data_IF_599588244507
#
_entry.id   IF_599588244507
#
_cell.length_a   1.000
_cell.length_b   1.000
_cell.length_c   1.000
_cell.angle_alpha   90.00
_cell.angle_beta   90.00
_cell.angle_gamma   90.00
#
_symmetry.space_group_name_H-M   'P 1'
#
loop_
_entity.id
_entity.type
_entity.pdbx_description
1 polymer ?
#
# COMPACT_ATOMS: atom_id res chain seq x y z
N UNK A 1 9.81 16.12 11.49
CA UNK A 1 9.03 15.00 11.17
C UNK A 1 7.51 15.11 10.87
N UNK A 2 7.21 14.87 10.02
CA UNK A 2 5.68 14.97 9.43
C UNK A 2 5.09 13.56 10.18
N UNK A 3 4.00 13.30 10.16
CA UNK A 3 3.03 13.28 11.81
C UNK A 3 3.77 12.98 13.15
N UNK A 4 2.76 13.65 13.96
CA UNK A 4 3.35 13.52 15.39
C UNK A 4 3.92 12.41 15.87
N UNK A 5 4.75 12.28 17.40
CA UNK A 5 5.20 10.82 17.79
C UNK A 5 3.95 10.21 18.27
N UNK A 6 3.00 10.96 18.90
CA UNK A 6 1.48 9.98 19.15
C UNK A 6 1.10 9.03 18.20
N UNK A 7 -0.27 8.61 18.70
CA UNK A 7 -0.87 7.94 17.58
C UNK A 7 -1.96 9.19 17.43
N UNK A 8 -2.01 8.89 15.97
CA UNK A 8 -2.87 9.53 15.34
C UNK A 8 -4.14 8.84 14.24
N UNK A 9 -5.34 8.95 13.85
CA UNK A 9 -5.83 8.52 12.70
C UNK A 9 -6.29 9.45 11.88
N UNK A 10 -5.84 9.39 10.74
CA UNK A 10 -5.97 9.66 9.59
C UNK A 10 -7.40 9.27 8.65
N UNK A 11 -8.33 10.21 8.59
CA UNK A 11 -9.46 9.77 7.83
C UNK A 11 -9.34 10.44 6.53
N UNK A 12 -10.26 9.88 5.09
CA UNK A 12 -10.26 10.51 3.87
C UNK A 12 -11.04 9.54 3.34
N UNK A 13 -11.40 9.83 2.00
CA UNK A 13 -12.27 8.85 0.40
C UNK A 13 -12.61 9.88 -0.43
N UNK A 14 -13.30 9.19 -1.01
CA UNK A 14 -13.88 10.12 -2.27
C UNK A 14 -14.47 11.18 -2.12
N UNK A 15 -14.94 11.39 -3.17
CA UNK A 15 -15.04 12.97 -3.29
C UNK A 15 -17.05 13.11 -2.93
N UNK A 16 -17.61 11.61 -3.49
CA UNK A 16 -18.93 11.45 -3.26
C UNK A 16 -19.28 10.97 -1.73
N UNK A 17 -18.50 10.44 -1.06
CA UNK A 17 -18.14 9.62 0.28
C UNK A 17 -18.68 8.21 -0.18
N UNK A 18 -18.61 7.81 -1.34
CA UNK A 18 -18.99 6.10 -1.33
C UNK A 18 -17.68 5.46 -0.83
N UNK A 19 -16.54 5.66 -0.63
CA UNK A 19 -15.52 5.79 -0.67
C UNK A 19 -14.81 5.80 0.79
N UNK A 20 -14.72 5.33 2.07
CA UNK A 20 -13.94 6.12 2.78
C UNK A 20 -12.91 5.23 3.71
N UNK A 21 -11.93 5.59 3.99
CA UNK A 21 -10.65 4.77 4.83
C UNK A 21 -9.83 5.73 6.02
N UNK A 22 -9.60 4.97 6.89
CA UNK A 22 -8.89 5.32 8.01
C UNK A 22 -7.54 4.71 8.17
N UNK A 23 -6.71 5.63 8.40
CA UNK A 23 -5.40 5.03 8.58
C UNK A 23 -4.94 5.38 10.40
N UNK A 24 -4.70 4.36 10.79
CA UNK A 24 -4.00 4.00 12.29
C UNK A 24 -2.58 4.23 12.57
N UNK A 25 -2.46 5.72 12.86
CA UNK A 25 -1.15 5.66 12.61
C UNK A 25 -0.67 5.20 14.24
N UNK A 26 -0.09 4.35 14.28
CA UNK A 26 0.83 4.37 15.98
C UNK A 26 1.73 5.03 16.36
N UNK A 27 2.38 4.87 17.98
CA UNK A 27 3.53 5.63 19.01
C UNK A 27 4.39 5.47 17.50
N UNK A 28 5.43 6.22 17.12
CA UNK A 28 6.50 7.03 16.23
C UNK A 28 7.65 5.13 16.87
N UNK A 29 7.72 4.80 18.36
CA UNK A 29 8.33 4.01 18.17
C UNK A 29 8.02 2.20 17.81
N UNK A 30 6.59 2.16 18.06
CA UNK A 30 5.74 1.36 16.94
C UNK A 30 6.05 1.26 15.72
N UNK A 31 6.04 2.26 14.86
CA UNK A 31 6.15 2.30 13.53
C UNK A 31 7.34 1.76 13.05
N UNK A 32 6.72 0.78 11.93
CA UNK A 32 8.30 0.24 11.27
C UNK A 32 9.02 0.78 10.38
N UNK A 33 10.31 1.02 10.25
CA UNK A 33 11.22 1.37 9.41
C UNK A 33 11.08 1.40 8.02
N UNK A 34 11.28 2.68 6.85
CA UNK A 34 10.65 2.20 5.74
C UNK A 34 11.59 1.44 4.91
N UNK A 35 10.77 0.48 4.00
CA UNK A 35 11.52 -0.81 3.91
C UNK A 35 12.61 -0.56 2.90
N UNK A 36 13.40 0.55 2.45
CA UNK A 36 14.91 0.78 1.79
C UNK A 36 15.54 0.92 2.77
N UNK A 37 15.87 0.75 4.11
CA UNK A 37 16.36 0.95 5.38
C UNK A 37 16.75 -0.50 6.05
N UNK A 38 18.27 -1.21 6.22
CA UNK A 38 18.35 -2.12 6.58
C UNK A 38 18.02 -2.41 8.17
N UNK A 39 16.98 -3.13 8.97
CA UNK A 39 17.17 -3.16 9.88
C UNK A 39 17.86 -2.90 11.11
N UNK A 40 18.95 -2.75 11.00
CA UNK A 40 19.72 -2.40 11.99
C UNK A 40 19.65 -0.66 12.00
N UNK A 41 19.37 0.01 11.27
CA UNK A 41 18.97 1.28 11.16
C UNK A 41 17.85 2.08 12.35
N UNK A 42 16.79 0.73 12.66
CA UNK A 42 15.67 0.82 13.52
C UNK A 42 16.35 1.78 14.81
N UNK A 43 17.54 1.30 14.82
CA UNK A 43 17.92 2.41 16.17
C UNK A 43 18.51 3.77 16.01
N UNK A 44 18.88 4.18 15.13
CA UNK A 44 18.50 5.39 14.64
C UNK A 44 16.96 6.36 14.44
N UNK A 45 17.15 7.26 15.61
CA UNK A 45 15.83 7.80 15.74
C UNK A 45 15.52 8.49 14.17
N UNK A 46 16.09 9.26 13.20
CA UNK A 46 16.39 9.90 12.43
C UNK A 46 16.02 8.93 11.26
N UNK A 47 16.36 7.75 11.10
CA UNK A 47 15.21 6.67 10.23
C UNK A 47 14.31 7.14 9.97
N UNK A 48 13.73 6.89 8.57
CA UNK A 48 12.71 7.56 8.66
C UNK A 48 11.72 6.06 8.61
N UNK A 49 10.61 6.89 8.96
CA UNK A 49 9.33 5.38 9.43
C UNK A 49 7.83 5.91 8.57
N UNK A 50 7.15 4.26 9.00
CA UNK A 50 6.02 4.57 7.90
C UNK A 50 4.97 4.78 9.14
N UNK A 51 3.64 5.40 8.48
CA UNK A 51 3.57 5.77 7.08
C UNK A 51 4.52 7.04 7.08
N UNK A 52 4.83 7.12 5.94
CA UNK A 52 5.31 8.51 5.84
C UNK A 52 4.94 9.30 4.17
N UNK A 53 5.10 10.99 4.43
CA UNK A 53 4.74 11.57 3.22
C UNK A 53 5.14 12.18 2.22
N UNK A 54 5.02 11.73 0.89
CA UNK A 54 6.29 12.15 0.13
C UNK A 54 5.21 12.89 -1.50
N UNK A 55 6.14 13.74 -2.03
CA UNK A 55 5.76 13.98 -3.33
C UNK A 55 6.47 12.93 -4.13
N UNK A 56 5.54 12.75 -5.78
CA UNK A 56 6.01 12.16 -6.31
C UNK A 56 6.34 12.59 -8.01
N UNK A 57 7.30 12.67 -8.68
CA UNK A 57 7.86 13.24 -9.21
C UNK A 57 7.70 12.87 -10.88
N UNK A 58 7.00 11.07 -10.81
CA UNK A 58 7.08 10.27 -11.72
C UNK A 58 5.89 10.43 -12.90
N UNK A 59 6.48 10.20 -13.91
CA UNK A 59 5.30 10.98 -14.85
C UNK A 59 3.93 9.67 -15.36
N UNK A 60 3.77 8.10 -14.18
CA UNK A 60 2.93 7.35 -14.19
C UNK A 60 2.11 8.21 -12.87
N UNK A 61 2.60 8.22 -12.26
CA UNK A 61 1.95 8.39 -11.06
C UNK A 61 0.99 10.61 -11.62
N UNK A 62 1.65 11.10 -12.19
CA UNK A 62 1.26 12.31 -12.79
C UNK A 62 -0.21 11.98 -13.55
N UNK A 63 0.45 11.17 -14.49
CA UNK A 63 -0.95 11.05 -15.23
C UNK A 63 -1.93 10.24 -15.29
N UNK A 64 -1.49 9.32 -14.20
CA UNK A 64 -2.59 8.26 -13.39
C UNK A 64 -3.64 9.60 -12.73
N UNK A 65 -3.02 10.19 -11.72
CA UNK A 65 -3.69 11.07 -10.79
C UNK A 65 -4.59 12.13 -11.03
N UNK A 66 -3.70 12.31 -12.48
CA UNK A 66 -4.31 14.33 -13.38
C UNK A 66 -4.05 15.39 -12.46
N UNK A 67 -2.88 14.70 -11.54
CA UNK A 67 -2.12 16.05 -11.16
C UNK A 67 -0.33 16.12 -11.20
N UNK A 68 -0.24 17.13 -11.27
CA UNK A 68 1.28 18.16 -11.95
C UNK A 68 2.22 17.32 -10.44
N UNK A 69 1.37 17.36 -9.25
CA UNK A 69 2.57 17.22 -7.97
C UNK A 69 1.84 15.88 -6.96
N UNK A 70 1.58 14.84 -7.78
CA UNK A 70 1.09 14.04 -6.89
C UNK A 70 1.65 14.17 -5.74
N UNK A 71 0.71 13.44 -4.59
CA UNK A 71 1.08 12.97 -2.99
C UNK A 71 1.04 12.09 -2.23
N UNK A 72 1.97 11.54 -1.73
CA UNK A 72 1.29 10.21 -1.16
C UNK A 72 1.32 9.89 -0.21
N UNK A 73 0.48 9.55 0.81
CA UNK A 73 1.12 8.85 1.85
C UNK A 73 1.26 7.52 1.72
N UNK A 74 2.69 6.92 1.99
CA UNK A 74 3.44 5.71 2.00
C UNK A 74 2.78 4.82 3.38
N UNK A 75 1.73 3.97 3.53
CA UNK A 75 1.55 3.72 4.03
C UNK A 75 0.93 2.07 4.47
N UNK A 76 1.90 1.17 5.52
CA UNK A 76 1.73 0.19 6.10
C UNK A 76 -0.16 -0.64 5.53
N UNK A 77 -0.31 -1.81 5.05
CA UNK A 77 -1.17 -2.13 4.71
C UNK A 77 -2.20 -2.72 5.88
N UNK A 78 -1.19 -3.22 7.31
CA UNK A 78 -2.44 -3.33 8.60
C UNK A 78 -2.75 -1.73 9.14
N UNK A 79 -2.25 -0.59 8.83
CA UNK A 79 -2.61 0.57 9.22
C UNK A 79 -4.42 1.10 8.69
N UNK A 80 -4.40 0.50 7.51
CA UNK A 80 -5.41 0.78 6.45
C UNK A 80 -6.24 0.30 6.65
N UNK A 81 -7.66 0.65 6.64
CA UNK A 81 -9.05 0.19 6.67
C UNK A 81 -9.64 0.96 5.76
N UNK A 82 -10.72 0.31 4.90
CA UNK A 82 -11.62 0.85 3.89
C UNK A 82 -12.82 0.57 4.34
N UNK A 83 -13.61 1.50 3.68
CA UNK A 83 -15.31 1.19 3.85
C UNK A 83 -16.05 1.93 2.59
N UNK A 84 -16.54 0.81 1.74
CA UNK A 84 -17.26 0.87 0.21
C UNK A 84 -18.47 0.86 0.07
N UNK A 85 -19.43 1.82 -0.36
CA UNK A 85 -20.74 1.60 -0.51
C UNK A 85 -20.90 0.66 -1.32
N UNK A 86 -22.25 -0.09 -1.48
CA UNK A 86 -22.39 -1.22 -2.31
C UNK A 86 -23.29 -0.07 -3.57
N UNK A 87 -22.95 -0.45 -5.04
CA UNK A 87 -23.54 -0.13 -5.92
C UNK A 87 -25.27 -0.39 -5.65
N UNK A 88 -26.18 0.49 -5.73
CA UNK A 88 -27.96 -0.02 -5.28
C UNK A 88 -27.87 -0.22 -7.21
N UNK A 89 -29.28 -1.01 -7.30
CA UNK A 89 -29.97 -1.88 -8.20
C UNK A 89 -30.57 -0.68 -8.63
N UNK A 90 -30.15 0.28 -9.91
CA UNK A 90 -30.38 1.23 -11.22
C UNK A 90 -29.16 2.05 -11.55
N UNK A 91 -28.22 1.77 -10.32
CA UNK A 91 -26.72 2.84 -10.50
C UNK A 91 -26.38 2.82 -12.13
N UNK A 92 -26.42 1.65 -12.47
CA UNK A 92 -26.06 1.62 -13.89
C UNK A 92 -26.90 2.34 -15.10
N UNK A 93 -26.38 3.42 -15.56
CA UNK A 93 -26.39 4.35 -16.10
C UNK A 93 -26.92 5.77 -15.18
N UNK A 94 -26.68 5.63 -14.50
CA UNK A 94 -27.36 7.02 -13.35
C UNK A 94 -26.48 8.09 -13.66
N UNK A 95 -26.79 9.20 -13.72
CA UNK A 95 -25.83 10.35 -14.39
C UNK A 95 -24.95 10.54 -12.91
N UNK A 96 -23.47 10.95 -13.73
CA UNK A 96 -22.44 10.70 -12.22
C UNK A 96 -22.98 11.84 -11.60
N UNK A 97 -22.75 10.84 -10.25
CA UNK A 97 -23.90 11.53 -8.67
C UNK A 97 -23.40 13.24 -9.02
N UNK A 98 -23.90 13.80 -9.00
CA UNK A 98 -24.31 15.49 -8.47
C UNK A 98 -23.02 15.77 -7.15
N UNK A 99 -22.21 16.51 -7.62
CA UNK A 99 -21.19 16.42 -7.32
C UNK A 99 -21.88 16.66 -5.10
N UNK A 100 -22.33 16.08 -4.57
CA UNK A 100 -22.85 16.49 -3.34
C UNK A 100 -21.97 17.40 -2.95
N UNK A 101 -22.60 18.93 -2.80
CA UNK A 101 -22.41 19.89 -2.35
C UNK A 101 -21.26 20.24 -1.57
N UNK A 102 -19.60 20.03 -2.08
CA UNK A 102 -18.43 20.09 -0.98
C UNK A 102 -18.35 21.45 -0.84
N UNK A 103 -19.02 22.49 -0.32
CA UNK A 103 -18.31 23.86 -0.42
C UNK A 103 -17.16 23.96 -0.57
N UNK A 104 -16.77 24.88 -1.61
CA UNK A 104 -14.95 24.71 -2.21
C UNK A 104 -14.53 25.69 -0.99
N UNK A 105 -14.97 26.75 -0.13
CA UNK A 105 -14.74 27.47 0.81
C UNK A 105 -15.68 27.32 2.26
N UNK A 106 -14.82 26.88 3.34
CA UNK A 106 -16.03 27.05 4.61
C UNK A 106 -16.87 25.97 4.77
N UNK A 107 -16.76 24.77 5.15
CA UNK A 107 -17.49 23.47 5.39
C UNK A 107 -17.26 24.05 6.94
N UNK A 108 -18.31 24.09 7.65
CA UNK A 108 -18.66 23.36 9.37
C UNK A 108 -18.89 21.91 9.00
N UNK A 109 -17.47 21.12 9.57
CA UNK A 109 -17.71 19.60 9.49
C UNK A 109 -18.60 18.67 8.99
N UNK A 110 -18.82 18.43 8.02
CA UNK A 110 -19.86 17.44 7.28
C UNK A 110 -18.75 16.23 8.15
N UNK A 111 -19.23 15.91 9.42
CA UNK A 111 -18.89 14.85 9.62
C UNK A 111 -19.09 14.01 8.63
N UNK A 112 -18.43 13.16 8.31
CA UNK A 112 -18.63 11.88 7.57
C UNK A 112 -19.88 11.08 8.50
N UNK A 113 -21.02 11.23 8.23
CA UNK A 113 -21.71 10.63 9.08
C UNK A 113 -21.80 9.18 8.89
N UNK A 114 -20.86 8.45 9.01
CA UNK A 114 -20.35 7.15 9.26
C UNK A 114 -21.60 6.10 9.96
N UNK A 115 -22.98 6.52 10.03
CA UNK A 115 -24.24 5.83 10.73
C UNK A 115 -24.57 5.24 9.32
N UNK A 116 -24.53 4.20 9.58
CA UNK A 116 -25.09 3.49 8.29
C UNK A 116 -24.69 2.50 7.44
N UNK A 117 -22.89 2.77 6.91
CA UNK A 117 -21.94 2.53 5.76
C UNK A 117 -21.95 0.90 6.30
N UNK A 118 -21.37 -0.13 5.27
CA UNK A 118 -20.52 -1.20 5.83
C UNK A 118 -19.67 -0.78 6.51
N UNK A 119 -19.30 -1.95 7.63
CA UNK A 119 -17.27 -1.86 8.17
C UNK A 119 -16.47 -1.75 7.41
N UNK A 120 -15.22 -0.98 8.01
CA UNK A 120 -14.22 -0.99 7.91
C UNK A 120 -13.45 -1.99 7.77
N UNK A 121 -12.80 -2.50 6.77
CA UNK A 121 -12.05 -3.63 6.88
C UNK A 121 -10.86 -3.71 6.37
N UNK A 122 -9.98 -4.70 6.60
CA UNK A 122 -8.24 -4.01 5.71
C UNK A 122 -8.52 -3.89 4.60
N UNK A 123 -7.80 -2.86 4.26
CA UNK A 123 -8.48 -2.70 2.37
C UNK A 123 -6.62 -3.27 1.68
N UNK A 124 -6.10 -4.10 2.32
CA UNK A 124 -5.05 -4.30 1.39
C UNK A 124 -5.53 -5.84 0.15
N UNK A 125 -6.57 -6.76 0.70
CA UNK A 125 -7.12 -7.66 0.18
C UNK A 125 -8.12 -6.44 -1.13
N UNK A 126 -8.55 -6.08 -0.80
CA UNK A 126 -9.53 -5.23 -1.53
C UNK A 126 -8.79 -3.96 -2.85
N UNK A 127 -7.71 -3.89 -2.35
CA UNK A 127 -6.68 -2.76 -2.90
C UNK A 127 -6.18 -3.59 -3.76
N UNK A 128 -6.23 -5.12 -3.90
CA UNK A 128 -5.16 -5.85 -5.05
C UNK A 128 -6.04 -7.18 -5.92
N UNK A 129 -7.64 -6.52 -5.87
CA UNK A 129 -8.54 -6.91 -7.38
C UNK A 129 -8.98 -8.33 -6.56
N UNK A 130 -9.01 -8.45 -5.28
CA UNK A 130 -9.94 -9.26 -4.55
C UNK A 130 -11.51 -9.06 -4.62
N UNK A 131 -12.20 -10.18 -4.65
CA UNK A 131 -13.55 -10.38 -5.71
C UNK A 131 -14.49 -8.98 -4.72
N UNK A 132 -14.58 -7.77 -3.58
CA UNK A 132 -15.43 -7.34 -3.21
C UNK A 132 -15.57 -5.96 -4.26
N UNK A 133 -14.95 -5.73 -5.26
CA UNK A 133 -14.87 -4.40 -5.91
C UNK A 133 -16.01 -4.74 -7.33
N UNK A 134 -16.30 -5.27 -7.47
CA UNK A 134 -17.56 -5.45 -8.79
C UNK A 134 -18.99 -4.46 -7.65
N UNK A 135 -19.44 -5.10 -6.68
CA UNK A 135 -20.75 -4.87 -6.22
C UNK A 135 -20.25 -3.37 -5.32
N UNK A 136 -19.09 -2.67 -5.75
CA UNK A 136 -19.12 -1.84 -4.98
C UNK A 136 -18.41 -0.26 -5.55
N UNK A 137 -18.44 1.00 -4.95
CA UNK A 137 -18.17 1.71 -5.76
C UNK A 137 -16.17 2.32 -6.44
N UNK A 138 -15.33 1.11 -5.69
CA UNK A 138 -14.24 1.13 -5.37
C UNK A 138 -13.91 0.39 -6.45
N UNK A 139 -13.17 0.97 -7.66
CA UNK A 139 -12.83 0.37 -9.14
C UNK A 139 -11.39 0.25 -9.05
N UNK A 140 -10.84 -0.79 -9.73
CA UNK A 140 -9.60 -0.91 -10.18
C UNK A 140 -8.83 -0.91 -11.32
N UNK A 141 -7.95 -0.67 -11.66
CA UNK A 141 -6.96 -0.97 -13.09
C UNK A 141 -5.60 -1.47 -13.03
N UNK A 142 -5.26 -2.15 -13.62
CA UNK A 142 -3.57 -2.86 -13.20
C UNK A 142 -2.69 -1.90 -14.19
N UNK A 143 -1.66 -1.16 -13.25
CA UNK A 143 -1.16 -0.08 -14.36
C UNK A 143 0.27 -0.23 -14.06
N UNK A 144 0.83 -2.04 -14.65
CA UNK A 144 1.62 -2.48 -15.06
C UNK A 144 1.45 -2.71 -16.21
N UNK A 145 2.06 -2.85 -17.29
CA UNK A 145 1.94 -3.13 -18.89
C UNK A 145 2.65 -4.67 -19.18
N UNK A 146 1.86 -5.93 -19.18
CA UNK A 146 2.37 -7.14 -20.14
C UNK A 146 3.71 -7.19 -19.51
N UNK A 147 4.37 -6.37 -20.16
CA UNK A 147 6.05 -6.62 -20.62
C UNK A 147 6.84 -7.25 -19.13
N UNK A 148 6.41 -5.69 -17.91
CA UNK A 148 6.84 -5.52 -16.77
C UNK A 148 6.34 -6.46 -15.61
N UNK A 149 5.34 -6.53 -16.18
CA UNK A 149 4.58 -7.78 -15.19
C UNK A 149 5.77 -8.69 -15.57
N UNK A 150 5.44 -9.30 -16.35
CA UNK A 150 5.97 -10.80 -17.10
C UNK A 150 7.84 -10.74 -16.38
N UNK A 151 8.33 -9.75 -16.84
CA UNK A 151 9.76 -9.08 -15.99
C UNK A 151 10.03 -9.22 -14.39
N UNK A 152 8.92 -9.23 -13.99
CA UNK A 152 9.20 -9.13 -12.56
C UNK A 152 8.23 -9.69 -11.73
N UNK A 153 7.13 -10.27 -12.02
CA UNK A 153 5.67 -11.48 -12.05
C UNK A 153 5.12 -9.98 -10.49
N UNK A 154 4.84 -9.20 -11.35
CA UNK A 154 4.04 -7.94 -9.84
C UNK A 154 3.06 -7.19 -10.89
N UNK A 155 2.20 -6.91 -10.30
CA UNK A 155 1.07 -6.44 -10.56
C UNK A 155 0.82 -4.89 -9.79
N UNK A 156 1.05 -4.19 -10.41
CA UNK A 156 0.44 -2.33 -9.90
C UNK A 156 -1.08 -2.13 -9.75
N UNK A 157 -1.93 -2.10 -9.32
CA UNK A 157 -2.92 -1.62 -9.07
C UNK A 157 -3.02 -0.64 -8.64
N UNK A 158 -3.85 0.18 -9.53
CA UNK A 158 -4.83 1.28 -9.20
C UNK A 158 -6.24 1.72 -8.79
N UNK A 159 -6.43 2.31 -7.16
CA UNK A 159 -7.95 2.29 -7.17
C UNK A 159 -8.58 3.55 -7.24
N UNK A 160 -9.40 3.77 -7.50
CA UNK A 160 -10.68 5.04 -8.05
C UNK A 160 -12.09 4.75 -7.24
N UNK A 161 -12.67 5.88 -7.15
CA UNK A 161 -13.89 5.76 -6.96
C UNK A 161 -14.69 6.18 -8.57
N UNK A 162 -16.00 4.71 -8.50
CA UNK A 162 -16.34 4.62 -10.44
C UNK A 162 -17.15 5.42 -10.23
N UNK A 163 -17.94 5.91 -8.93
CA UNK A 163 -18.99 7.12 -9.01
C UNK A 163 -18.42 8.55 -9.25
N UNK A 164 -17.29 8.70 -8.73
CA UNK A 164 -16.43 10.25 -8.69
C UNK A 164 -15.00 10.46 -9.58
N UNK A 165 -14.58 9.12 -9.97
CA UNK A 165 -13.47 9.47 -10.36
C UNK A 165 -12.04 9.49 -9.57
N UNK A 166 -12.47 10.08 -7.95
CA UNK A 166 -11.53 10.20 -6.95
C UNK A 166 -10.55 9.20 -7.02
N UNK A 167 -8.55 9.11 -6.99
CA UNK A 167 -7.83 8.60 -6.85
C UNK A 167 -8.16 7.99 -6.01
N UNK A 168 -7.65 6.71 -4.86
CA UNK A 168 -7.82 6.61 -3.77
C UNK A 168 -6.21 6.29 -3.29
N UNK A 169 -5.87 5.02 -4.17
CA UNK A 169 -4.55 4.05 -3.70
C UNK A 169 -3.97 3.93 -5.00
N UNK A 170 -2.47 3.43 -4.66
CA UNK A 170 -1.72 2.76 -5.28
C UNK A 170 -1.10 1.47 -4.69
N UNK A 171 -1.36 0.21 -5.63
CA UNK A 171 -0.47 -0.54 -4.40
C UNK A 171 0.19 -1.84 -5.41
N UNK A 172 1.51 -2.07 -4.75
CA UNK A 172 1.97 -3.27 -5.22
C UNK A 172 2.01 -4.80 -4.38
N UNK A 173 1.76 -5.47 -5.73
CA UNK A 173 1.73 -6.88 -5.36
C UNK A 173 2.66 -8.17 -6.21
N UNK A 174 3.47 -9.13 -5.81
CA UNK A 174 3.97 -9.01 -4.25
C UNK A 174 4.83 -7.49 -4.38
N UNK A 175 5.22 -7.49 -2.91
CA UNK A 175 6.41 -6.60 -2.75
C UNK A 175 7.72 -7.00 -3.65
N UNK A 176 8.99 -6.25 -3.76
CA UNK A 176 10.08 -6.94 -4.31
C UNK A 176 10.79 -8.07 -3.49
N UNK A 177 11.63 -8.61 -3.86
CA UNK A 177 12.19 -9.68 -2.64
C UNK A 177 14.18 -8.62 -2.74
N UNK A 178 13.64 -8.65 -0.86
CA UNK A 178 14.78 -7.56 -0.92
C UNK A 178 14.32 -6.32 0.39
N UNK A 179 12.91 -5.94 0.52
CA UNK A 179 12.10 -5.61 1.42
C UNK A 179 12.24 -6.47 2.84
N UNK A 180 12.50 -5.69 4.10
CA UNK A 180 12.07 -6.36 4.95
C UNK A 180 10.57 -6.86 5.16
N UNK A 181 10.18 -8.06 5.55
CA UNK A 181 11.59 -9.14 5.79
C UNK A 181 10.29 -10.55 5.38
N UNK A 182 11.07 -11.62 4.57
CA UNK A 182 10.72 -12.83 3.74
C UNK A 182 11.93 -14.05 4.24
N UNK A 183 12.91 -13.88 4.93
CA UNK A 183 14.10 -14.17 5.28
C UNK A 183 13.66 -15.26 6.58
N UNK A 184 12.73 -14.92 7.74
CA UNK A 184 12.46 -15.65 9.03
C UNK A 184 11.77 -16.73 9.01
N UNK A 185 10.92 -16.74 7.99
CA UNK A 185 10.07 -18.48 8.15
C UNK A 185 10.70 -19.17 7.20
N UNK A 186 11.54 -18.73 6.31
CA UNK A 186 12.37 -20.07 5.70
C UNK A 186 12.84 -20.83 6.31
N UNK A 187 14.00 -20.15 7.19
CA UNK A 187 15.19 -20.62 8.26
C UNK A 187 14.44 -21.37 9.27
N UNK A 188 13.26 -21.22 9.60
CA UNK A 188 12.76 -21.84 11.03
C UNK A 188 11.92 -22.97 9.90
N UNK A 189 11.38 -22.93 8.81
CA UNK A 189 11.48 -24.36 8.68
C UNK A 189 11.89 -25.32 7.32
N UNK A 190 13.36 -24.49 7.30
CA UNK A 190 14.61 -25.47 6.74
C UNK A 190 15.42 -25.95 8.01
N UNK A 191 15.52 -25.64 9.12
CA UNK A 191 16.48 -25.80 10.31
C UNK A 191 15.02 -27.10 10.86
N UNK A 192 14.25 -26.94 10.89
CA UNK A 192 13.30 -27.78 11.50
C UNK A 192 12.98 -29.14 10.89
N UNK A 193 12.71 -29.44 9.76
CA UNK A 193 11.97 -30.37 8.16
C UNK A 193 13.36 -31.05 7.37
N UNK A 194 14.70 -31.07 7.76
CA UNK A 194 15.35 -31.13 6.80
C UNK A 194 16.19 -32.87 7.42
N UNK A 195 15.52 -34.11 7.31
CA UNK A 195 15.63 -35.46 6.89
C UNK A 195 15.02 -35.68 5.75
N UNK A 196 15.84 -35.34 4.36
CA UNK A 196 15.37 -35.97 2.74
C UNK A 196 16.31 -37.07 3.01
N UNK A 197 15.11 -38.66 3.31
CA UNK A 197 15.70 -39.80 2.25
C UNK A 197 15.65 -39.50 0.94
N UNK A 198 17.36 -39.74 0.45
CA UNK A 198 16.97 -40.05 -0.98
C UNK A 198 17.43 -41.67 -1.38
N UNK A 199 16.43 -41.94 -1.57
CA UNK A 199 16.66 -43.38 -2.34
C UNK A 199 15.84 -43.30 -3.65
N UNK A 200 16.86 -42.82 -4.89
CA UNK A 200 16.23 -43.23 -5.97
C UNK A 200 15.38 -42.80 -6.63
N UNK A 201 15.43 -41.60 -7.46
CA UNK A 201 14.71 -40.98 -8.81
C UNK A 201 12.97 -40.89 -8.19
N UNK A 202 12.31 -40.61 -7.23
CA UNK A 202 11.26 -40.00 -6.49
C UNK A 202 11.40 -39.85 -5.67
N UNK A 203 11.18 -38.34 -5.39
CA UNK A 203 10.90 -37.60 -4.17
C UNK A 203 10.00 -37.69 -3.59
N UNK A 204 9.04 -38.27 -2.41
CA UNK A 204 8.24 -38.41 -2.09
C UNK A 204 8.33 -37.73 -0.89
N UNK A 205 7.64 -35.91 -0.47
CA UNK A 205 7.62 -36.00 0.96
C UNK A 205 7.15 -36.43 1.94
N UNK A 206 7.61 -36.85 3.22
CA UNK A 206 6.58 -36.82 4.55
C UNK A 206 6.76 -35.85 5.40
N UNK A 207 5.75 -35.28 5.41
CA UNK A 207 5.39 -35.01 6.80
C UNK A 207 5.23 -35.21 7.93
N UNK A 208 6.01 -35.13 8.60
CA UNK A 208 5.65 -35.50 10.29
C UNK A 208 4.95 -34.70 10.97
N UNK A 209 3.51 -35.24 11.15
CA UNK A 209 3.00 -34.73 12.44
C UNK A 209 3.20 -35.24 13.59
N UNK A 210 4.35 -35.03 14.52
CA UNK A 210 4.27 -34.90 15.77
C UNK A 210 3.15 -34.88 16.67
N UNK A 211 2.32 -35.51 16.97
CA UNK A 211 1.34 -35.52 17.82
C UNK A 211 1.47 -37.08 18.74
N UNK A 212 1.86 -36.66 20.21
CA UNK A 212 2.34 -37.70 21.16
C UNK A 212 0.89 -38.50 20.96
N UNK A 213 1.02 -39.60 20.96
CA UNK A 213 -0.09 -40.71 21.63
C UNK A 213 -1.08 -41.35 20.46
N UNK A 214 -0.56 -41.16 18.92
CA UNK A 214 -1.49 -42.40 17.85
C UNK A 214 -0.63 -43.26 16.95
N UNK A 215 -0.11 -43.69 16.93
CA UNK A 215 0.46 -44.80 16.44
C UNK A 215 -1.52 -45.46 14.96
N UNK A 216 -1.44 -44.11 14.20
CA UNK A 216 -2.32 -44.65 12.43
C UNK A 216 -1.65 -44.17 11.55
N UNK A 217 -1.10 -44.82 10.90
CA UNK A 217 -0.74 -44.80 9.51
C UNK A 217 -1.84 -44.68 8.51
N UNK A 218 -1.97 -43.62 7.77
CA UNK A 218 -2.63 -43.50 6.79
C UNK A 218 -1.87 -42.79 5.47
N UNK A 219 -1.32 -43.86 4.37
CA UNK A 219 -1.03 -42.59 3.34
C UNK A 219 -2.01 -41.87 2.69
N UNK A 220 -1.97 -40.91 2.59
CA UNK A 220 -2.64 -39.47 1.83
C UNK A 220 -2.37 -39.64 0.40
N UNK A 221 -3.74 -40.01 0.05
CA UNK A 221 -3.57 -40.20 -1.49
C UNK A 221 -3.15 -38.72 -2.20
N UNK A 222 -1.93 -38.11 -2.92
CA UNK A 222 -2.11 -37.20 -3.52
C UNK A 222 -2.86 -36.29 -3.97
N UNK A 223 -3.39 -34.96 -3.65
CA UNK A 223 -4.06 -34.38 -3.66
C UNK A 223 -2.85 -33.25 -5.14
N UNK A 224 -3.63 -32.87 -6.57
CA UNK A 224 -2.95 -32.68 -7.40
C UNK A 224 -2.70 -30.91 -7.47
N UNK A 225 -2.40 -30.13 -5.57
CA UNK A 225 -2.14 -29.18 -6.20
C UNK A 225 -0.89 -28.97 -6.18
N UNK A 226 -0.33 -28.69 -7.33
CA UNK A 226 0.90 -28.24 -7.91
C UNK A 226 1.73 -27.21 -6.53
N UNK A 227 3.01 -27.96 -6.30
CA UNK A 227 4.13 -27.43 -5.42
C UNK A 227 4.08 -25.90 -5.63
N UNK A 228 3.89 -25.42 -6.39
CA UNK A 228 4.08 -23.91 -7.04
C UNK A 228 3.09 -22.67 -6.20
N UNK A 229 1.47 -23.18 -6.02
CA UNK A 229 0.99 -22.49 -5.35
C UNK A 229 0.60 -22.74 -4.34
N UNK A 230 1.29 -23.59 -2.93
CA UNK A 230 1.12 -23.65 -1.63
C UNK A 230 2.51 -22.73 -1.51
N UNK A 231 3.76 -22.53 -2.10
CA UNK A 231 5.09 -21.52 -1.99
C UNK A 231 4.15 -20.03 -2.11
N UNK A 232 3.67 -19.80 -2.71
CA UNK A 232 2.93 -18.25 -2.91
C UNK A 232 1.68 -18.05 -1.58
N UNK A 233 1.45 -19.04 -0.49
CA UNK A 233 0.42 -18.40 -0.05
C UNK A 233 1.04 -18.80 1.65
N UNK A 234 2.01 -19.12 1.92
CA UNK A 234 2.98 -19.40 3.12
C UNK A 234 4.21 -18.31 3.74
N UNK A 235 4.76 -17.59 2.15
CA UNK A 235 5.80 -16.83 2.99
C UNK A 235 5.81 -15.37 2.86
N UNK A 236 5.23 -14.85 3.51
CA UNK A 236 5.38 -13.60 4.09
C UNK A 236 4.21 -12.91 5.35
N UNK A 237 5.47 -12.28 6.20
CA UNK A 237 4.44 -11.23 6.78
C UNK A 237 4.40 -9.95 6.08
N UNK A 238 3.36 -9.97 5.69
CA UNK A 238 2.97 -9.10 4.67
C UNK A 238 2.84 -7.61 4.94
N UNK A 239 4.11 -7.06 5.34
CA UNK A 239 3.99 -5.30 5.52
C UNK A 239 4.28 -4.70 3.72
N UNK A 240 2.68 -5.15 3.17
CA UNK A 240 2.55 -4.20 1.97
C UNK A 240 2.51 -2.84 2.05
N UNK A 241 3.24 -1.93 1.27
CA UNK A 241 3.05 -0.53 1.42
C UNK A 241 2.25 -0.01 0.59
N UNK A 242 1.14 0.65 0.75
CA UNK A 242 -0.51 1.08 0.31
C UNK A 242 -0.07 2.39 0.01
N UNK A 243 0.22 3.03 -1.10
CA UNK A 243 0.47 4.11 -1.29
C UNK A 243 -0.59 4.97 -1.40
N UNK A 244 -1.53 5.80 -0.49
CA UNK A 244 -2.88 6.54 -0.62
C UNK A 244 -2.76 8.02 -0.66
N UNK A 245 -3.61 8.46 -1.49
CA UNK A 245 -3.41 9.68 -2.21
C UNK A 245 -3.89 10.63 -1.10
N UNK A 246 -2.86 11.98 -0.87
CA UNK A 246 -2.74 12.83 -0.06
C UNK A 246 -4.09 13.80 -0.37
N UNK A 247 -4.40 13.84 -1.26
CA UNK A 247 -5.49 15.14 -1.47
C UNK A 247 -6.90 14.71 -1.54
N UNK A 248 -7.03 12.87 -1.06
CA UNK A 248 -8.46 12.26 -0.33
C UNK A 248 -8.92 12.40 0.93
N UNK A 249 -7.66 13.11 1.54
CA UNK A 249 -7.46 13.33 2.97
C UNK A 249 -8.18 14.28 3.55
N UNK A 250 -9.78 14.05 4.50
CA UNK A 250 -10.17 15.19 4.91
C UNK A 250 -9.53 16.96 5.21
N UNK A 251 -10.49 17.44 5.23
CA UNK A 251 -9.49 18.61 5.21
C UNK A 251 -8.99 19.21 6.74
N UNK A 252 -9.78 18.99 7.39
CA UNK A 252 -9.26 19.10 8.81
C UNK A 252 -7.59 18.91 9.13
N UNK A 253 -7.59 17.68 8.43
CA UNK A 253 -6.07 17.02 8.85
C UNK A 253 -5.33 17.28 7.92
N UNK A 254 -5.87 17.82 6.48
CA UNK A 254 -4.65 18.22 5.48
C UNK A 254 -4.39 19.98 5.69
N UNK A 255 -4.94 20.66 6.35
CA UNK A 255 -4.42 21.76 7.15
C UNK A 255 -3.71 21.98 8.47
N UNK A 256 -2.68 21.09 8.79
CA UNK A 256 -2.31 20.17 9.82
C UNK A 256 -1.10 20.67 9.28
N UNK A 257 -0.01 21.23 10.03
CA UNK A 257 1.25 21.38 9.43
C UNK A 257 2.17 19.95 9.76
N UNK A 258 1.53 18.53 10.41
CA UNK A 258 2.21 17.81 10.26
C UNK A 258 1.66 16.91 8.94
N UNK A 259 1.06 17.16 8.36
CA UNK A 259 0.80 16.51 6.70
C UNK A 259 1.75 16.93 6.06
N UNK A 260 2.29 18.05 5.98
CA UNK A 260 3.38 18.26 4.77
C UNK A 260 4.07 17.31 4.36
N UNK A 261 4.36 17.18 2.94
CA UNK A 261 5.23 16.38 2.35
C UNK A 261 6.60 16.59 2.99
N UNK A 262 7.48 14.78 3.75
CA UNK A 262 8.92 14.93 4.14
C UNK A 262 9.69 14.94 3.04
N UNK A 263 9.46 14.24 1.63
CA UNK A 263 10.16 13.72 1.05
C UNK A 263 9.72 14.03 -0.71
N UNK A 264 10.50 14.18 -1.37
CA UNK A 264 10.90 14.14 -3.11
C UNK A 264 11.01 12.85 -3.66
N UNK A 265 10.31 12.52 -4.25
CA UNK A 265 10.47 11.33 -4.64
C UNK A 265 10.62 11.21 -6.21
N UNK A 266 10.96 10.22 -6.77
CA UNK A 266 11.19 10.18 -8.48
C UNK A 266 12.21 12.00 -9.10
N UNK A 267 12.58 12.73 -8.33
CA UNK A 267 12.98 14.02 -8.59
C UNK A 267 14.09 13.95 -10.12
N UNK A 268 14.73 12.66 -10.32
CA UNK A 268 14.86 12.98 -11.62
C UNK A 268 14.11 13.04 -12.82
N UNK A 269 13.01 13.10 -13.07
CA UNK A 269 11.43 12.75 -13.96
C UNK A 269 10.94 13.85 -13.76
N UNK A 270 11.44 14.66 -12.72
CA UNK A 270 10.62 16.00 -12.29
C UNK A 270 10.89 17.06 -13.49
N UNK A 271 9.19 17.61 -13.90
CA UNK A 271 9.44 18.89 -14.74
C UNK A 271 9.80 19.73 -14.17
N UNK A 272 10.95 20.38 -14.94
CA UNK A 272 11.62 21.59 -14.06
C UNK A 272 11.41 22.62 -13.34
N UNK A 273 10.18 23.55 -13.96
CA UNK A 273 9.78 24.13 -13.31
C UNK A 273 8.99 24.07 -12.18
N UNK A 274 8.37 22.56 -12.05
CA UNK A 274 7.88 22.11 -10.46
C UNK A 274 8.48 21.85 -9.92
N UNK A 275 10.23 21.37 -9.91
CA UNK A 275 11.20 21.44 -9.18
C UNK A 275 11.82 22.30 -8.59
N UNK A 276 11.46 23.78 -9.56
CA UNK A 276 12.19 24.63 -8.81
C UNK A 276 10.72 25.97 -7.75
N UNK A 277 9.62 25.04 -8.08
CA UNK A 277 8.49 25.37 -7.42
C UNK A 277 8.59 24.99 -6.02
N UNK A 278 9.25 23.66 -5.89
CA UNK A 278 9.00 22.50 -4.58
C UNK A 278 10.51 23.20 -3.40
N UNK A 279 11.78 23.76 -4.32
CA UNK A 279 13.08 24.18 -4.38
C UNK A 279 12.33 25.71 -3.07
N UNK A 280 11.72 25.95 -3.94
CA UNK A 280 11.42 27.71 -3.14
C UNK A 280 9.93 27.69 -1.88
N UNK A 281 9.37 26.24 -2.63
CA UNK A 281 8.35 26.40 -0.92
C UNK A 281 7.87 25.22 -0.14
N UNK A 282 8.80 24.07 -0.48
CA UNK A 282 8.52 23.00 0.53
C UNK A 282 9.75 22.28 0.63
N UNK A 283 10.74 22.75 1.53
CA UNK A 283 12.05 22.21 1.46
C UNK A 283 12.23 20.59 2.04
N UNK A 284 12.54 19.63 1.03
CA UNK A 284 12.69 17.99 1.84
C UNK A 284 13.55 17.51 1.31
N UNK A 285 14.15 16.26 1.36
CA UNK A 285 15.14 15.40 0.80
C UNK A 285 15.05 14.56 -0.17
N UNK A 286 15.32 15.33 -1.29
CA UNK A 286 14.99 14.42 -2.90
C UNK A 286 15.70 13.61 -3.19
N UNK A 287 14.88 12.30 -3.46
CA UNK A 287 15.19 11.40 -4.10
C UNK A 287 14.91 11.16 -5.19
N UNK A 288 16.46 10.29 -5.68
CA UNK A 288 16.52 9.84 -7.51
C UNK A 288 15.22 9.43 -7.93
N UNK A 289 15.01 8.33 -7.48
CA UNK A 289 13.84 7.09 -7.61
C UNK A 289 12.99 7.24 -6.43
N UNK A 290 12.35 6.05 -6.21
CA UNK A 290 11.32 5.44 -4.96
C UNK A 290 12.24 5.07 -3.73
N UNK A 291 13.58 4.83 -3.99
CA UNK A 291 14.57 5.32 -2.77
C UNK A 291 14.89 6.06 -1.70
N UNK A 292 14.12 5.98 -0.52
CA UNK A 292 14.30 7.31 0.44
C UNK A 292 15.95 6.89 1.00
N UNK A 293 16.96 5.97 0.55
CA UNK A 293 18.28 6.20 1.15
C UNK A 293 18.76 7.12 0.46
N UNK A 294 18.59 6.87 -0.82
CA UNK A 294 19.16 7.61 -1.97
C UNK A 294 19.37 9.08 -1.82
N UNK A 295 20.10 10.14 -1.47
CA UNK A 295 19.80 11.85 -1.80
C UNK A 295 20.04 12.31 -3.01
N UNK A 296 19.53 13.27 -3.70
CA UNK A 296 19.85 13.82 -4.22
C UNK A 296 21.33 15.24 -4.12
N UNK A 297 22.32 14.64 -4.19
CA UNK A 297 23.51 15.76 -3.62
C UNK A 297 23.15 17.08 -4.79
N UNK A 298 23.57 18.28 -3.98
CA UNK A 298 23.21 19.86 -4.80
C UNK A 298 24.19 19.96 -6.47
N UNK A 299 24.54 18.73 -6.54
CA UNK A 299 25.29 18.93 -8.01
C UNK A 299 24.70 18.66 -9.07
N UNK A 300 22.86 18.18 -9.39
CA UNK A 300 22.85 17.57 -10.62
C UNK A 300 21.69 18.77 -11.15
N UNK A 301 22.75 19.94 -11.38
CA UNK A 301 22.39 21.11 -12.85
C UNK A 301 22.63 20.10 -13.95
N UNK A 302 21.52 20.17 -14.19
CA UNK A 302 21.18 19.60 -16.01
C UNK A 302 21.60 20.30 -16.36
#
# INVERSE_FOLDING_TARGET
MPLPPDPVEIRGGCNCGAIRYKIKVPAFDERPIHFTFPSAAKADPATPRLPLIATDLCNDCRSATSSILPTWILCPGDFFTISCLPKSTGDDGAPPAQLHKRPLVNRAVVASDDSGRPAFVPAYEMLRGGRPSQDTWLQLYVSTDEETNHKTGRDSFRSFCGRCGTNIAYTVAPMPPGMPDSKQLLEFIFTSFSHVWCNGDKATVLMWAATPGTSLFKPFQAFPYSFTVLKRQLLTPDVAVIDVILGAVDRELLEQDWMRPERHLWWRYGVPWVQDLLMGGLPAPRHPIYSVHDVVQDEFKL
#
